data_IF_690121254846
#
_entry.id   IF_690121254846
#
_cell.length_a   1.000
_cell.length_b   1.000
_cell.length_c   1.000
_cell.angle_alpha   90.00
_cell.angle_beta   90.00
_cell.angle_gamma   90.00
#
_symmetry.space_group_name_H-M   'P 1'
#
loop_
_entity.id
_entity.type
_entity.pdbx_description
1 polymer ?
#
# COMPACT_ATOMS: atom_id res chain seq x y z
N UNK A 1 -40.87 -3.48 -33.33
CA UNK A 1 -39.65 -2.90 -33.11
C UNK A 1 -39.30 -3.05 -32.22
N UNK A 2 -37.71 -3.23 -31.47
CA UNK A 2 -36.88 -3.61 -30.59
C UNK A 2 -36.26 -2.41 -30.73
N UNK A 3 -36.22 -1.31 -29.44
CA UNK A 3 -34.83 -0.13 -29.72
C UNK A 3 -33.96 -0.80 -29.28
N UNK A 4 -32.73 -0.13 -29.80
CA UNK A 4 -31.29 -0.21 -29.10
C UNK A 4 -31.08 -0.06 -28.33
N UNK A 5 -31.92 0.65 -27.41
CA UNK A 5 -32.19 1.27 -25.99
C UNK A 5 -32.24 0.05 -24.98
N UNK A 6 -33.11 -1.12 -25.63
CA UNK A 6 -33.32 -1.82 -24.80
C UNK A 6 -32.18 -2.77 -24.24
N UNK A 7 -31.06 -3.41 -25.00
CA UNK A 7 -30.11 -3.43 -24.79
C UNK A 7 -29.31 -3.26 -23.51
N UNK A 8 -29.47 -1.92 -22.83
CA UNK A 8 -28.94 -1.88 -21.77
C UNK A 8 -29.90 -2.05 -20.60
N UNK A 9 -31.17 -2.24 -20.85
CA UNK A 9 -32.07 -2.05 -19.46
C UNK A 9 -32.39 -3.01 -17.89
N UNK A 10 -30.86 -3.42 -18.11
CA UNK A 10 -30.68 -4.39 -16.77
C UNK A 10 -29.04 -4.67 -16.63
N UNK A 11 -28.54 -3.60 -16.99
CA UNK A 11 -27.15 -3.28 -16.61
C UNK A 11 -26.85 -2.65 -15.16
N UNK A 12 -26.95 -2.84 -14.04
CA UNK A 12 -25.98 -1.68 -13.43
C UNK A 12 -24.59 -1.41 -13.51
N UNK A 13 -24.67 -0.24 -13.43
CA UNK A 13 -23.48 0.68 -13.95
C UNK A 13 -23.10 0.72 -12.95
N UNK A 14 -21.99 0.04 -12.73
CA UNK A 14 -20.81 0.03 -11.54
C UNK A 14 -20.47 1.50 -11.09
N UNK A 15 -21.16 2.06 -10.32
CA UNK A 15 -20.30 3.09 -9.78
C UNK A 15 -18.82 3.61 -10.23
N UNK A 16 -18.27 4.48 -10.83
CA UNK A 16 -17.07 4.82 -11.12
C UNK A 16 -15.87 4.85 -9.58
N UNK A 17 -15.08 4.42 -9.54
CA UNK A 17 -14.17 4.56 -8.31
C UNK A 17 -14.05 6.13 -8.27
N UNK A 18 -14.22 6.95 -6.57
CA UNK A 18 -13.70 7.98 -6.38
C UNK A 18 -12.59 8.34 -6.87
N UNK A 19 -12.32 9.28 -7.59
CA UNK A 19 -10.84 9.96 -8.05
C UNK A 19 -10.70 11.24 -6.79
N UNK A 20 -9.29 10.89 -6.76
CA UNK A 20 -8.63 11.71 -5.77
C UNK A 20 -8.24 13.17 -6.77
N UNK A 21 -8.08 13.98 -6.59
CA UNK A 21 -7.53 15.60 -7.43
C UNK A 21 -6.05 15.61 -6.61
N UNK A 22 -5.10 15.67 -7.54
CA UNK A 22 -4.06 16.06 -6.38
C UNK A 22 -3.31 17.34 -7.85
N UNK A 23 -2.96 18.15 -6.95
CA UNK A 23 -1.64 19.80 -7.73
C UNK A 23 -0.63 19.70 -8.08
N UNK A 24 -0.52 20.28 -8.69
CA UNK A 24 0.87 20.42 -8.73
C UNK A 24 1.12 21.95 -9.96
N UNK A 25 1.24 22.82 -8.12
CA UNK A 25 1.65 24.43 -8.90
C UNK A 25 -0.24 24.64 -9.59
N UNK A 26 -0.07 24.76 -11.12
CA UNK A 26 -0.91 25.27 -11.26
C UNK A 26 -2.30 24.42 -11.88
N UNK A 27 -1.42 23.11 -11.98
CA UNK A 27 -1.57 22.16 -13.06
C UNK A 27 -2.78 21.10 -11.78
N UNK A 28 -3.66 20.47 -12.53
CA UNK A 28 -4.21 19.31 -11.58
C UNK A 28 -4.76 18.16 -12.29
N UNK A 29 -4.82 17.26 -11.31
CA UNK A 29 -4.69 15.86 -12.15
C UNK A 29 -5.60 15.24 -11.39
N UNK A 30 -6.78 14.17 -12.06
CA UNK A 30 -7.32 13.10 -10.94
C UNK A 30 -6.96 11.73 -11.04
N UNK A 31 -6.52 11.24 -10.28
CA UNK A 31 -6.21 10.23 -9.77
C UNK A 31 -6.87 8.92 -8.62
N UNK A 32 -7.17 7.78 -9.30
CA UNK A 32 -8.00 6.66 -8.83
C UNK A 32 -7.15 6.08 -7.34
N UNK A 33 -6.96 7.04 -6.36
CA UNK A 33 -5.91 6.46 -5.24
C UNK A 33 -6.82 5.12 -4.50
N UNK A 34 -7.76 5.34 -4.28
CA UNK A 34 -8.48 4.19 -3.87
C UNK A 34 -8.27 3.22 -4.27
N UNK A 35 -8.59 2.88 -5.59
CA UNK A 35 -7.97 1.87 -6.63
C UNK A 35 -6.96 1.13 -6.46
N UNK A 36 -5.58 2.21 -6.41
CA UNK A 36 -4.15 2.13 -6.22
C UNK A 36 -3.92 1.08 -4.97
N UNK A 37 -4.53 2.07 -3.64
CA UNK A 37 -4.46 1.49 -2.59
C UNK A 37 -4.86 0.07 -2.39
N UNK A 38 -6.18 -0.64 -3.04
CA UNK A 38 -6.67 -1.78 -3.14
C UNK A 38 -5.45 -2.54 -3.58
N UNK A 39 -4.99 -2.02 -4.76
CA UNK A 39 -4.67 -3.41 -5.81
C UNK A 39 -2.97 -3.61 -4.88
N UNK A 40 -2.32 -2.71 -4.21
CA UNK A 40 -1.54 -2.37 -3.55
C UNK A 40 -1.20 -3.01 -2.36
N UNK A 41 -2.39 -3.03 -1.75
CA UNK A 41 -2.35 -3.55 -0.25
C UNK A 41 -2.95 -5.12 -0.47
N UNK A 42 -3.72 -5.91 -1.95
CA UNK A 42 -3.97 -6.98 -2.17
C UNK A 42 -2.12 -7.87 -2.46
N UNK A 43 -1.83 -6.66 -2.93
CA UNK A 43 -0.05 -7.52 -3.36
C UNK A 43 0.68 -7.65 -2.42
N UNK A 44 0.35 -6.48 -1.09
CA UNK A 44 1.47 -6.24 -0.22
C UNK A 44 0.81 -8.16 0.38
N UNK A 45 0.17 -8.39 0.48
CA UNK A 45 -0.72 -9.13 1.87
C UNK A 45 -0.16 -10.82 0.92
N UNK A 46 -0.56 -10.34 -0.24
CA UNK A 46 -0.01 -11.63 -0.52
C UNK A 46 1.32 -11.55 -0.80
N UNK A 47 2.58 -11.02 -0.96
CA UNK A 47 4.10 -11.26 -0.58
C UNK A 47 3.99 -11.63 1.20
N UNK A 48 3.36 -10.41 2.23
CA UNK A 48 3.46 -10.84 3.14
C UNK A 48 3.32 -12.11 4.31
N UNK A 49 1.72 -12.59 3.48
CA UNK A 49 1.67 -14.20 3.67
C UNK A 49 2.78 -15.18 3.68
N UNK A 50 3.52 -14.93 2.40
CA UNK A 50 4.59 -15.89 1.62
C UNK A 50 5.85 -15.46 2.93
N UNK A 51 5.89 -14.38 3.28
CA UNK A 51 6.93 -14.48 4.69
C UNK A 51 6.68 -14.57 6.01
N UNK A 52 5.66 -15.10 5.57
CA UNK A 52 4.74 -14.99 7.45
C UNK A 52 6.37 -16.32 7.93
N UNK A 53 6.50 -16.35 8.99
CA UNK A 53 7.28 -17.38 9.97
C UNK A 53 8.70 -16.64 9.76
N UNK A 54 8.98 -16.16 8.14
CA UNK A 54 10.36 -15.73 8.06
C UNK A 54 11.29 -14.60 8.75
N UNK A 55 12.46 -14.44 8.70
CA UNK A 55 13.06 -13.48 9.07
C UNK A 55 12.83 -11.98 7.93
N UNK A 56 12.96 -11.18 8.47
CA UNK A 56 12.81 -9.88 7.64
C UNK A 56 13.60 -8.77 8.06
N UNK A 57 13.97 -7.97 6.96
CA UNK A 57 14.37 -6.56 7.34
C UNK A 57 13.84 -5.68 6.99
N UNK A 58 13.49 -4.09 7.72
CA UNK A 58 13.19 -3.44 7.30
C UNK A 58 13.31 -1.99 7.59
N UNK A 59 13.64 -1.44 6.35
CA UNK A 59 13.85 0.24 6.32
C UNK A 59 12.83 1.07 5.82
N UNK A 60 12.96 2.23 6.59
CA UNK A 60 12.45 3.36 6.20
C UNK A 60 12.88 4.78 5.73
N UNK A 61 12.16 5.40 4.46
CA UNK A 61 12.69 6.10 3.81
C UNK A 61 11.34 7.47 3.91
N UNK A 62 12.12 8.42 4.73
CA UNK A 62 10.24 9.59 4.21
C UNK A 62 11.32 11.32 4.10
N UNK A 63 10.51 11.59 3.13
CA UNK A 63 10.91 12.79 2.77
C UNK A 63 10.48 13.57 4.00
N UNK A 64 11.63 14.73 4.06
CA UNK A 64 11.52 15.42 5.25
C UNK A 64 11.57 15.16 6.94
N UNK A 65 12.41 13.65 6.76
CA UNK A 65 12.25 12.88 7.86
C UNK A 65 13.33 13.64 9.22
N UNK A 66 13.43 12.92 10.26
CA UNK A 66 14.72 13.67 10.61
C UNK A 66 15.52 12.65 10.89
N UNK A 67 15.15 11.42 11.07
CA UNK A 67 16.01 10.14 11.20
C UNK A 67 15.62 9.05 10.14
N UNK A 68 16.18 8.29 9.66
CA UNK A 68 16.13 6.79 8.80
C UNK A 68 16.44 5.69 8.98
N UNK A 69 15.71 4.45 8.81
CA UNK A 69 15.89 3.10 9.63
C UNK A 69 16.25 2.58 8.62
N UNK A 70 17.40 1.49 8.67
CA UNK A 70 17.90 0.46 7.73
C UNK A 70 18.09 -1.04 8.02
N UNK A 71 17.45 -1.61 7.54
CA UNK A 71 17.70 -3.00 7.91
C UNK A 71 17.49 -3.58 9.15
N UNK A 72 16.60 -2.71 9.99
CA UNK A 72 15.60 -3.31 11.14
C UNK A 72 15.63 -5.09 10.92
N UNK A 73 16.13 -5.45 11.63
CA UNK A 73 15.65 -7.18 11.54
C UNK A 73 14.74 -7.62 12.36
N UNK A 74 13.36 -7.95 11.70
CA UNK A 74 12.19 -8.37 12.47
C UNK A 74 12.29 -9.94 12.36
N UNK A 75 12.58 -10.69 13.44
CA UNK A 75 12.84 -12.60 13.53
C UNK A 75 11.42 -12.86 13.20
N UNK A 76 10.92 -14.05 13.02
CA UNK A 76 10.22 -14.61 12.89
C UNK A 76 8.28 -13.94 12.36
N UNK A 77 8.40 -13.39 11.12
CA UNK A 77 7.16 -12.49 11.08
C UNK A 77 5.96 -13.35 11.57
N UNK A 78 5.27 -12.44 11.90
CA UNK A 78 3.74 -12.77 12.23
C UNK A 78 3.06 -11.60 11.44
N UNK A 79 1.84 -12.43 10.58
CA UNK A 79 1.23 -11.14 10.15
C UNK A 79 -0.05 -10.95 10.60
N UNK A 80 -0.69 -9.54 10.80
CA UNK A 80 -1.78 -9.10 11.36
C UNK A 80 -2.76 -7.82 10.58
N UNK A 81 -3.89 -7.78 10.36
CA UNK A 81 -4.42 -6.56 9.95
C UNK A 81 -5.47 -5.88 10.42
N UNK A 82 -5.80 -5.08 9.86
CA UNK A 82 -7.00 -4.06 10.73
C UNK A 82 -7.81 -3.28 9.25
N UNK A 83 -9.32 -3.14 9.32
CA UNK A 83 -10.51 -5.21 9.84
C UNK A 83 -9.92 -5.85 9.23
N UNK A 84 -9.91 -6.74 9.91
CA UNK A 84 -10.11 -8.25 9.81
C UNK A 84 -10.90 -8.62 8.71
N UNK A 85 -10.55 -9.14 7.61
CA UNK A 85 -11.31 -9.79 6.47
C UNK A 85 -12.25 -11.31 7.04
N UNK A 86 -13.37 -10.67 7.23
CA UNK A 86 -14.05 -11.92 7.51
C UNK A 86 -14.98 -12.57 6.45
N UNK A 87 -14.94 -12.05 5.53
CA UNK A 87 -14.97 -12.55 4.26
C UNK A 87 -14.35 -12.58 2.56
N UNK A 88 -14.92 -12.64 1.59
CA UNK A 88 -14.37 -13.07 -0.09
C UNK A 88 -14.90 -11.55 -0.77
N UNK A 89 -14.44 -10.39 0.14
CA UNK A 89 -14.92 -9.01 -0.18
C UNK A 89 -13.53 -8.31 -0.87
N UNK A 90 -14.28 -8.30 -2.30
CA UNK A 90 -13.40 -8.30 -3.16
C UNK A 90 -13.03 -6.86 -3.61
N UNK A 91 -13.63 -5.72 -2.80
CA UNK A 91 -13.48 -3.91 -2.16
C UNK A 91 -12.65 -3.86 -1.19
N UNK A 92 -11.91 -5.12 -0.14
CA UNK A 92 -11.75 -4.79 1.28
C UNK A 92 -9.76 -4.62 0.94
N UNK A 93 -10.16 -3.19 2.16
CA UNK A 93 -8.68 -2.64 1.67
C UNK A 93 -8.45 -2.88 3.62
N UNK A 94 -7.45 -3.12 4.08
CA UNK A 94 -6.83 -3.26 5.19
C UNK A 94 -6.53 -1.56 5.84
N UNK A 95 -7.00 -1.02 6.89
CA UNK A 95 -6.40 0.25 7.67
C UNK A 95 -5.15 0.33 7.68
N UNK A 96 -4.64 -0.62 8.41
CA UNK A 96 -3.56 -0.86 9.29
C UNK A 96 -3.00 -2.63 8.75
N UNK A 97 -1.70 -2.69 8.54
CA UNK A 97 -1.12 -3.65 8.33
C UNK A 97 0.17 -4.11 9.31
N UNK A 98 0.14 -4.84 10.07
CA UNK A 98 0.89 -5.44 11.70
C UNK A 98 1.53 -6.34 11.42
N UNK A 99 3.12 -5.99 11.47
CA UNK A 99 4.10 -6.87 11.20
C UNK A 99 4.96 -7.31 12.03
N UNK A 100 4.61 -8.67 13.09
CA UNK A 100 4.85 -8.56 14.52
C UNK A 100 6.20 -9.69 13.99
N UNK A 101 7.08 -9.27 15.40
CA UNK A 101 8.44 -10.04 15.43
C UNK A 101 8.61 -10.41 16.76
N UNK A 102 9.72 -10.96 17.04
CA UNK A 102 10.07 -11.00 18.54
C UNK A 102 9.81 -10.54 19.87
N UNK A 103 9.81 -10.56 21.00
CA UNK A 103 9.49 -9.78 21.84
C UNK A 103 8.51 -8.66 21.96
N UNK A 104 7.54 -8.87 21.48
CA UNK A 104 6.63 -8.00 21.12
C UNK A 104 7.10 -6.75 20.58
N UNK A 105 7.94 -6.99 19.39
CA UNK A 105 8.77 -5.82 18.52
C UNK A 105 7.86 -6.04 17.03
N UNK A 106 7.04 -4.81 16.73
CA UNK A 106 6.58 -4.51 15.45
C UNK A 106 6.72 -3.54 14.40
N UNK A 107 5.93 -3.57 13.27
CA UNK A 107 6.26 -2.29 12.54
C UNK A 107 4.90 -2.19 12.07
N UNK A 108 3.94 -1.04 12.45
CA UNK A 108 2.70 -0.72 11.89
C UNK A 108 3.02 -0.29 10.84
N UNK A 109 1.82 -0.36 9.58
CA UNK A 109 2.06 0.19 8.23
C UNK A 109 0.63 0.52 8.05
N UNK A 110 0.06 1.77 7.84
CA UNK A 110 -1.23 2.56 8.05
C UNK A 110 -1.14 2.56 6.12
N UNK A 111 -2.07 2.19 5.76
CA UNK A 111 -1.96 1.83 4.51
C UNK A 111 -2.42 3.25 3.74
N UNK A 112 -2.55 4.42 4.40
CA UNK A 112 -3.33 5.41 3.95
C UNK A 112 -2.20 6.20 2.65
N UNK A 113 -2.02 6.29 1.32
CA UNK A 113 -1.43 6.86 0.36
C UNK A 113 -0.65 5.95 0.09
N UNK A 114 -0.69 4.29 0.48
CA UNK A 114 0.13 3.26 -0.08
C UNK A 114 -0.49 3.21 -2.33
N UNK A 115 0.16 3.14 -2.48
CA UNK A 115 -0.08 3.25 -4.20
C UNK A 115 0.47 2.44 -4.78
N UNK A 116 1.53 1.98 -4.57
CA UNK A 116 2.32 0.66 -4.88
C UNK A 116 2.74 -0.25 -4.22
N UNK A 117 3.41 -1.22 -4.78
CA UNK A 117 3.72 -2.52 -3.82
C UNK A 117 5.07 -2.43 -5.32
N UNK A 118 6.91 -2.31 -5.12
CA UNK A 118 7.74 -2.42 -6.32
C UNK A 118 8.38 -3.96 -6.08
N UNK A 119 8.80 -4.79 -6.19
CA UNK A 119 9.20 -5.72 -6.57
C UNK A 119 10.39 -5.67 -7.22
N UNK A 120 12.07 -5.89 -6.17
CA UNK A 120 13.38 -6.20 -7.45
C UNK A 120 13.97 -6.91 -6.67
N UNK A 121 14.54 -7.65 -7.21
CA UNK A 121 16.03 -8.92 -7.41
C UNK A 121 17.17 -7.94 -7.39
N UNK A 122 18.11 -8.48 -6.33
CA UNK A 122 19.14 -7.76 -6.10
C UNK A 122 20.20 -9.19 -6.00
N UNK A 123 21.44 -9.03 -6.38
CA UNK A 123 22.39 -10.23 -6.32
C UNK A 123 22.42 -10.33 -4.34
N UNK A 124 21.82 -11.90 -3.81
CA UNK A 124 21.54 -11.85 -2.55
C UNK A 124 20.44 -11.63 -2.12
N UNK A 125 19.70 -10.72 -2.49
CA UNK A 125 18.22 -10.47 -1.55
C UNK A 125 17.16 -10.15 -2.88
N UNK A 126 15.72 -10.12 -2.16
CA UNK A 126 14.91 -9.39 -2.32
C UNK A 126 14.06 -8.74 -1.59
N UNK A 127 13.68 -7.19 -2.56
CA UNK A 127 13.91 -6.26 -2.43
C UNK A 127 11.64 -5.77 -2.51
N UNK A 128 10.92 -5.59 -1.92
CA UNK A 128 10.24 -4.68 -1.52
C UNK A 128 9.65 -3.66 -1.54
N UNK A 129 9.18 -2.82 -2.41
CA UNK A 129 9.16 -0.89 -1.70
C UNK A 129 7.88 -1.28 -2.03
N UNK A 130 7.20 -0.71 -1.08
CA UNK A 130 6.22 0.06 -1.01
C UNK A 130 6.44 1.33 -0.66
N UNK A 131 5.40 1.98 -1.75
CA UNK A 131 5.63 3.70 -2.11
C UNK A 131 4.22 3.93 -1.87
N UNK A 132 4.52 5.19 -0.55
CA UNK A 132 3.55 6.46 -0.10
C UNK A 132 3.57 7.40 -0.48
N UNK A 133 2.35 7.82 -1.26
CA UNK A 133 2.21 9.30 -1.98
C UNK A 133 1.05 9.86 -1.61
N UNK A 134 1.19 11.17 -0.77
CA UNK A 134 0.35 11.78 0.04
C UNK A 134 0.47 13.41 -0.70
N UNK A 135 -0.11 13.37 -2.02
CA UNK A 135 0.29 14.32 -3.20
C UNK A 135 1.67 14.75 -3.26
N UNK A 136 2.05 16.14 -4.09
CA UNK A 136 3.18 17.05 -4.46
C UNK A 136 3.63 17.61 -3.00
N UNK A 137 4.95 18.03 -2.54
CA UNK A 137 5.65 18.98 -1.69
C UNK A 137 4.93 19.92 -1.03
N UNK A 138 4.28 20.87 -2.24
CA UNK A 138 3.51 21.78 -2.25
C UNK A 138 2.00 21.43 -1.78
N UNK A 139 1.85 20.73 -1.86
CA UNK A 139 0.32 20.28 -2.31
C UNK A 139 -0.09 19.04 -1.95
N UNK A 140 -0.07 18.73 -0.91
CA UNK A 140 -0.14 17.32 -0.20
C UNK A 140 -1.56 17.57 0.31
N UNK A 141 -1.97 15.98 0.16
CA UNK A 141 -3.39 16.15 0.34
C UNK A 141 -3.89 15.76 2.08
N UNK A 142 -3.09 15.05 2.38
CA UNK A 142 -2.67 15.28 4.14
C UNK A 142 -1.63 16.07 4.87
N UNK A 143 -2.12 17.45 5.57
CA UNK A 143 -1.07 17.87 6.15
C UNK A 143 -0.09 17.87 7.34
N UNK A 144 -0.25 16.14 7.95
CA UNK A 144 0.46 15.72 8.90
C UNK A 144 1.39 14.46 8.30
N UNK A 145 1.23 13.98 7.27
CA UNK A 145 2.16 13.39 6.29
C UNK A 145 2.68 13.80 5.62
N UNK A 146 4.41 13.16 5.12
CA UNK A 146 5.33 13.57 4.09
C UNK A 146 4.47 12.98 3.29
N UNK A 147 4.46 14.28 1.85
CA UNK A 147 4.73 13.77 0.46
C UNK A 147 4.77 12.59 -0.31
N UNK A 148 5.85 12.46 0.32
CA UNK A 148 6.18 10.85 -0.18
C UNK A 148 7.01 10.29 0.92
N UNK A 149 6.89 8.41 0.99
CA UNK A 149 7.64 7.81 1.91
C UNK A 149 7.75 6.49 1.37
N UNK A 150 8.67 5.90 1.88
CA UNK A 150 9.34 4.56 1.00
C UNK A 150 9.21 3.36 2.04
N UNK A 151 8.73 2.36 2.96
CA UNK A 151 8.83 1.18 3.72
C UNK A 151 9.64 0.19 2.79
N UNK A 152 10.54 -0.22 2.53
CA UNK A 152 11.08 -1.12 2.74
C UNK A 152 11.37 -2.52 3.31
N UNK A 153 11.13 -3.07 2.78
CA UNK A 153 11.01 -4.39 3.03
C UNK A 153 12.33 -5.46 2.04
N UNK A 154 12.69 -6.73 3.26
CA UNK A 154 13.98 -7.20 2.49
C UNK A 154 14.33 -8.52 3.14
N UNK A 155 14.57 -9.74 2.22
CA UNK A 155 14.77 -11.04 2.20
C UNK A 155 16.24 -11.44 1.85
N UNK A 156 16.98 -12.19 2.61
CA UNK A 156 18.29 -12.24 2.04
C UNK A 156 17.83 -13.63 1.87
N UNK A 157 18.52 -14.24 0.50
CA UNK A 157 18.91 -15.35 0.06
C UNK A 157 19.82 -15.72 1.00
N UNK A 158 19.31 -17.07 1.08
CA UNK A 158 20.46 -17.99 2.31
C UNK A 158 21.67 -18.71 0.77
#
# INVERSE_FOLDING_TARGET
MRNQLDLFSGVEMVEPEPMTEVRLGRHSAKIPLRKMRREACGRLLEILTELEGKAIWVGLYETGGHFFVNNLKLPRLQLEYHPYRANDDSNFIPSVIVLWGSRSAQVRIHTDYLVAVREQEYQGYWLYLLDFRNGFYDSKLDQWHSHYACLQLSIFKD
#
